data_IF_187713079500
#
_entry.id   IF_187713079500
#
_cell.length_a   1.000
_cell.length_b   1.000
_cell.length_c   1.000
_cell.angle_alpha   90.00
_cell.angle_beta   90.00
_cell.angle_gamma   90.00
#
_symmetry.space_group_name_H-M   'P 1'
#
loop_
_entity.id
_entity.type
_entity.pdbx_description
1 polymer ?
#
# COMPACT_ATOMS: atom_id res chain seq x y z
N UNK A 1 16.14 13.39 -0.91
CA UNK A 1 15.50 12.12 -1.80
C UNK A 1 14.33 11.41 -1.42
N UNK A 2 13.44 11.51 -2.63
CA UNK A 2 11.65 10.66 -2.41
C UNK A 2 11.71 9.16 -2.40
N UNK A 3 11.01 8.78 -0.99
CA UNK A 3 10.26 7.62 -1.08
C UNK A 3 8.93 6.99 -1.16
N UNK A 4 8.55 6.91 -2.25
CA UNK A 4 7.16 6.59 -2.58
C UNK A 4 6.95 4.97 -2.07
N UNK A 5 6.43 4.22 -1.04
CA UNK A 5 5.41 3.27 -0.96
C UNK A 5 4.31 3.25 -1.46
N UNK A 6 3.96 2.18 -2.15
CA UNK A 6 2.63 1.98 -2.87
C UNK A 6 2.06 0.40 -2.94
N UNK A 7 1.53 0.14 -1.57
CA UNK A 7 1.02 -1.12 -1.11
C UNK A 7 -0.45 -1.23 -1.41
N UNK A 8 -0.77 -2.38 -1.78
CA UNK A 8 -2.21 -3.10 -1.74
C UNK A 8 -2.48 -3.36 -0.58
N UNK A 9 -3.54 -2.88 0.05
CA UNK A 9 -4.63 -2.93 1.40
C UNK A 9 -4.94 -1.91 1.75
N UNK A 10 -5.95 -2.13 2.33
CA UNK A 10 -6.66 -0.81 3.27
C UNK A 10 -7.19 -1.75 4.33
N UNK A 11 -7.33 -0.43 5.87
CA UNK A 11 -7.58 -1.14 7.35
C UNK A 11 -6.36 -2.35 7.47
N UNK A 12 -5.72 -1.62 8.26
CA UNK A 12 -4.58 -2.53 8.49
C UNK A 12 -4.42 -3.03 10.06
N UNK A 13 -3.80 -3.80 10.76
CA UNK A 13 -4.70 -3.82 11.90
C UNK A 13 -4.09 -2.95 13.37
N UNK A 14 -4.68 -2.54 13.98
CA UNK A 14 -4.22 -1.33 14.73
C UNK A 14 -2.19 -1.94 15.21
N UNK A 15 -2.10 -2.55 15.47
CA UNK A 15 -0.83 -2.72 16.38
C UNK A 15 0.15 -2.60 14.53
N UNK A 16 -0.06 -3.13 13.39
CA UNK A 16 0.66 -2.68 12.55
C UNK A 16 0.94 -1.13 11.67
N UNK A 17 -0.34 -0.51 11.70
CA UNK A 17 -0.70 0.93 11.80
C UNK A 17 0.27 1.66 13.28
N UNK A 18 -0.01 1.20 14.38
CA UNK A 18 1.31 2.27 15.15
C UNK A 18 2.50 1.74 14.74
N UNK A 19 2.97 0.77 14.76
CA UNK A 19 4.48 0.44 14.13
C UNK A 19 4.94 1.35 13.06
N UNK A 20 4.08 1.67 11.94
CA UNK A 20 4.24 2.09 10.50
C UNK A 20 4.69 3.26 11.07
N UNK A 21 3.67 4.61 11.70
CA UNK A 21 3.18 5.69 12.07
C UNK A 21 4.87 5.57 12.93
N UNK A 22 5.52 4.74 13.95
CA UNK A 22 6.26 4.89 14.91
C UNK A 22 7.90 4.78 13.89
N UNK A 23 7.94 4.10 13.16
CA UNK A 23 8.70 3.88 12.47
C UNK A 23 9.25 4.88 11.35
N UNK A 24 8.03 5.40 10.85
CA UNK A 24 8.14 6.78 9.87
C UNK A 24 8.87 7.64 10.10
N UNK A 25 8.26 8.11 11.61
CA UNK A 25 9.26 8.98 12.14
C UNK A 25 10.29 9.33 12.40
N UNK A 26 11.17 7.88 12.34
CA UNK A 26 12.40 7.54 12.68
C UNK A 26 13.11 7.68 11.19
N UNK A 27 12.32 8.24 10.30
CA UNK A 27 13.01 8.28 8.80
C UNK A 27 14.09 9.76 9.22
N UNK A 28 15.45 9.62 8.49
CA UNK A 28 16.03 10.82 8.15
C UNK A 28 15.39 11.99 7.54
N UNK A 29 15.13 13.26 8.60
CA UNK A 29 14.34 14.48 7.23
C UNK A 29 14.71 14.79 5.70
N UNK A 30 16.15 14.52 5.42
CA UNK A 30 16.14 14.35 3.91
C UNK A 30 15.54 13.30 2.73
N UNK A 31 14.81 12.44 3.40
CA UNK A 31 14.13 11.79 3.24
C UNK A 31 12.62 11.87 2.96
N UNK A 32 12.29 12.27 1.73
CA UNK A 32 10.68 12.63 2.11
C UNK A 32 9.54 11.32 2.04
N UNK A 33 9.04 10.63 2.65
CA UNK A 33 8.44 9.86 2.81
C UNK A 33 6.65 9.69 2.92
N UNK A 34 6.11 9.23 1.23
CA UNK A 34 4.86 8.89 1.25
C UNK A 34 4.17 7.17 0.81
N UNK A 35 3.40 7.19 1.53
CA UNK A 35 3.04 5.96 1.34
C UNK A 35 1.10 5.98 0.49
N UNK A 36 1.22 5.66 -0.61
CA UNK A 36 0.36 5.44 -1.12
C UNK A 36 -0.61 4.11 -1.13
N UNK A 37 -1.53 4.09 -0.57
CA UNK A 37 -2.68 2.64 0.03
C UNK A 37 -3.50 2.65 -1.34
N UNK A 38 -3.57 1.35 -1.65
CA UNK A 38 -4.04 0.99 -2.85
C UNK A 38 -5.30 0.35 -2.48
N UNK A 39 -7.18 0.28 -2.68
CA UNK A 39 -7.99 -0.41 -2.54
C UNK A 39 -7.68 -2.00 -3.21
N UNK A 40 -7.69 -2.97 -2.43
CA UNK A 40 -7.55 -4.47 -3.29
C UNK A 40 -8.68 -4.61 -4.01
N UNK A 41 -8.24 -5.37 -4.98
CA UNK A 41 -9.39 -6.01 -6.43
C UNK A 41 -10.30 -7.00 -5.20
N UNK A 42 -11.54 -6.94 -5.64
CA UNK A 42 -12.50 -8.09 -5.06
C UNK A 42 -12.47 -9.66 -5.16
N UNK A 43 -11.98 -9.80 -4.06
CA UNK A 43 -11.25 -11.79 -4.69
C UNK A 43 -12.61 -12.18 -4.34
N UNK A 44 -13.66 -12.70 -5.31
CA UNK A 44 -14.79 -13.46 -5.01
C UNK A 44 -14.48 -14.95 -6.05
N UNK A 45 -15.14 -16.10 -5.55
CA UNK A 45 -14.97 -17.34 -5.73
C UNK A 45 -15.20 -17.40 -7.34
N UNK A 46 -15.91 -16.39 -8.27
CA UNK A 46 -16.12 -16.37 -9.74
C UNK A 46 -14.92 -15.72 -10.55
N UNK A 47 -13.95 -15.06 -9.40
CA UNK A 47 -13.20 -14.11 -10.35
C UNK A 47 -11.74 -14.31 -10.35
N UNK A 48 -10.95 -14.32 -11.55
CA UNK A 48 -9.79 -15.23 -11.72
C UNK A 48 -9.12 -14.07 -11.27
N UNK A 49 -8.02 -14.63 -10.18
CA UNK A 49 -6.91 -13.96 -9.96
C UNK A 49 -5.78 -13.09 -10.52
N UNK A 50 -5.49 -13.59 -11.94
CA UNK A 50 -4.94 -12.99 -12.84
C UNK A 50 -5.76 -11.51 -13.06
N UNK A 51 -6.85 -11.29 -13.24
CA UNK A 51 -7.53 -10.30 -13.67
C UNK A 51 -7.33 -9.13 -12.08
N UNK A 52 -7.54 -9.55 -11.15
CA UNK A 52 -7.52 -8.94 -9.78
C UNK A 52 -5.65 -8.51 -9.54
N UNK A 53 -5.04 -9.14 -10.07
CA UNK A 53 -3.72 -8.41 -10.37
C UNK A 53 -3.33 -7.57 -11.23
N UNK A 54 -4.28 -7.65 -12.33
CA UNK A 54 -4.30 -6.62 -13.39
C UNK A 54 -4.93 -5.20 -12.79
N UNK A 55 -5.91 -5.76 -12.30
CA UNK A 55 -6.55 -4.43 -11.83
C UNK A 55 -5.75 -3.15 -10.80
N UNK A 56 -5.26 -4.22 -9.55
CA UNK A 56 -4.16 -3.80 -8.76
C UNK A 56 -2.83 -2.84 -9.56
N UNK A 57 -2.42 -3.59 -10.62
CA UNK A 57 -1.52 -3.29 -11.41
C UNK A 57 -1.67 -1.94 -12.09
N UNK A 58 -2.60 -1.42 -12.38
CA UNK A 58 -3.06 -0.35 -13.27
C UNK A 58 -3.29 0.93 -11.81
N UNK A 59 -3.81 0.22 -10.76
CA UNK A 59 -3.48 1.37 -9.74
C UNK A 59 -2.26 1.24 -9.00
N UNK A 60 -1.30 0.51 -8.89
CA UNK A 60 -0.27 0.87 -9.16
C UNK A 60 0.86 1.83 -9.88
N UNK A 61 0.16 1.67 -11.00
CA UNK A 61 1.16 2.52 -12.17
C UNK A 61 -0.06 3.87 -12.60
N UNK A 62 -1.03 4.43 -11.98
CA UNK A 62 -1.89 5.33 -11.99
C UNK A 62 -1.33 6.58 -10.94
#
# INVERSE_FOLDING_TARGET
MRLNLIAVGKRMPIWVDTAFIEYSKRLPKNINFNLTEITPANRNKNRNSDESKKIEEKKINA
#
